data_IF_686538114644
#
_entry.id   IF_686538114644
#
_cell.length_a   1.000
_cell.length_b   1.000
_cell.length_c   1.000
_cell.angle_alpha   90.00
_cell.angle_beta   90.00
_cell.angle_gamma   90.00
#
_symmetry.space_group_name_H-M   'P 1'
#
loop_
_entity.id
_entity.type
_entity.pdbx_description
1 polymer ?
#
# COMPACT_ATOMS: atom_id res chain seq x y z
N UNK A 1 3.02 -4.93 -9.83
CA UNK A 1 4.09 -3.70 -10.03
C UNK A 1 3.73 -3.38 -8.42
N UNK A 2 5.08 -3.16 -7.51
CA UNK A 2 4.41 -2.48 -6.63
C UNK A 2 5.08 -1.67 -6.21
N UNK A 3 4.64 -0.39 -6.59
CA UNK A 3 5.25 1.00 -6.53
C UNK A 3 5.27 1.68 -5.46
N UNK A 4 6.69 2.39 -4.82
CA UNK A 4 6.60 3.57 -3.97
C UNK A 4 6.49 4.75 -4.65
N UNK A 5 5.96 5.64 -3.89
CA UNK A 5 5.37 6.58 -4.49
C UNK A 5 5.89 7.76 -3.37
N UNK A 6 6.72 8.88 -3.58
CA UNK A 6 7.34 9.39 -2.63
C UNK A 6 6.99 11.08 -3.09
N UNK A 7 6.20 11.56 -2.30
CA UNK A 7 5.83 13.37 -2.63
C UNK A 7 6.77 14.14 -2.06
N UNK A 8 7.88 14.62 -2.51
CA UNK A 8 8.75 15.70 -2.25
C UNK A 8 7.76 16.99 -1.90
N UNK A 9 7.65 17.71 -0.43
CA UNK A 9 7.75 18.67 -0.25
C UNK A 9 8.57 19.86 -0.22
N UNK A 10 8.94 20.06 -0.43
CA UNK A 10 10.37 21.09 -0.17
C UNK A 10 10.49 21.82 -1.53
N UNK A 11 10.24 23.20 -1.31
CA UNK A 11 9.84 24.56 -1.37
C UNK A 11 10.90 24.53 -2.57
N UNK A 12 12.07 24.60 -2.70
CA UNK A 12 13.03 24.62 -3.65
C UNK A 12 13.94 23.48 -3.59
N UNK A 13 13.72 22.41 -4.40
CA UNK A 13 14.48 21.06 -3.73
C UNK A 13 15.77 21.18 -4.64
N UNK A 14 16.10 22.51 -5.49
CA UNK A 14 17.29 22.80 -6.28
C UNK A 14 18.24 23.50 -5.19
N UNK A 15 17.78 24.15 -4.44
CA UNK A 15 18.46 24.98 -3.00
C UNK A 15 18.96 24.29 -1.90
N UNK A 16 18.61 22.52 -1.83
CA UNK A 16 18.02 21.82 -0.82
C UNK A 16 19.87 21.29 -0.85
N UNK A 17 20.75 21.14 0.72
CA UNK A 17 21.88 20.57 0.38
C UNK A 17 21.67 18.87 1.09
N UNK A 18 20.37 18.27 1.46
CA UNK A 18 19.76 17.21 2.43
C UNK A 18 18.79 16.29 1.37
N UNK A 19 17.80 17.16 1.41
CA UNK A 19 16.45 16.30 0.72
C UNK A 19 17.10 16.16 -0.50
N UNK A 20 17.86 16.65 -1.41
CA UNK A 20 17.95 16.30 -2.68
C UNK A 20 18.67 14.91 -2.66
N UNK A 21 19.76 14.88 -1.74
CA UNK A 21 20.67 13.98 -1.46
C UNK A 21 19.62 12.63 -0.88
N UNK A 22 18.21 12.72 -0.09
CA UNK A 22 17.63 11.54 0.33
C UNK A 22 16.96 11.05 -1.03
N UNK A 23 16.48 12.25 -2.20
CA UNK A 23 15.85 11.15 -3.46
C UNK A 23 16.53 11.32 -3.86
N UNK A 24 17.70 11.04 -4.52
CA UNK A 24 18.55 10.58 -5.36
C UNK A 24 18.99 9.30 -4.69
N UNK A 25 19.04 9.02 -3.17
CA UNK A 25 19.48 7.49 -2.72
C UNK A 25 18.41 7.16 -2.76
N UNK A 26 17.30 7.39 -2.81
CA UNK A 26 15.67 6.57 -2.96
C UNK A 26 15.43 5.86 -4.16
N UNK A 27 16.02 7.17 -4.97
CA UNK A 27 15.85 6.67 -6.29
C UNK A 27 16.78 5.66 -7.31
N UNK A 28 17.78 5.54 -6.53
CA UNK A 28 18.96 4.57 -6.55
C UNK A 28 19.28 3.18 -5.77
N UNK A 29 18.16 3.09 -4.89
CA UNK A 29 18.65 1.85 -4.28
C UNK A 29 17.52 1.19 -4.54
N UNK A 30 16.11 1.58 -4.89
CA UNK A 30 14.84 1.10 -4.78
C UNK A 30 14.38 1.19 -6.52
N UNK A 31 13.80 -0.43 -6.82
CA UNK A 31 13.33 -0.16 -8.43
C UNK A 31 12.47 0.40 -8.92
N UNK A 32 10.97 0.42 -8.23
CA UNK A 32 9.89 1.08 -8.41
C UNK A 32 9.39 1.84 -7.40
N UNK A 33 10.12 3.52 -8.11
CA UNK A 33 9.73 4.35 -7.35
C UNK A 33 9.58 5.62 -8.01
N UNK A 34 8.16 6.35 -7.82
CA UNK A 34 8.11 7.06 -8.08
C UNK A 34 7.99 8.41 -7.33
N UNK A 35 8.87 9.67 -7.87
CA UNK A 35 8.78 10.86 -7.26
C UNK A 35 8.61 11.90 -7.85
N UNK A 36 7.56 12.46 -6.94
CA UNK A 36 6.78 13.52 -7.42
C UNK A 36 7.33 14.81 -6.40
N UNK A 37 7.90 15.98 -7.33
CA UNK A 37 8.83 17.43 -6.95
C UNK A 37 7.52 17.81 -6.93
N UNK A 38 6.87 18.58 -5.92
CA UNK A 38 5.22 19.63 -5.74
C UNK A 38 6.49 20.98 -6.14
N UNK A 39 7.44 21.11 -5.91
CA UNK A 39 7.87 22.28 -6.13
C UNK A 39 7.71 22.96 -7.41
N UNK A 40 8.38 21.88 -8.58
CA UNK A 40 8.46 21.46 -9.69
C UNK A 40 6.54 21.48 -10.76
N UNK A 41 5.77 20.84 -9.89
CA UNK A 41 5.03 20.64 -10.54
C UNK A 41 3.64 21.37 -10.18
N UNK A 42 4.10 22.11 -9.31
CA UNK A 42 2.65 23.37 -9.13
C UNK A 42 3.10 24.21 -8.56
N UNK A 43 4.14 25.22 -8.95
CA UNK A 43 4.94 26.44 -8.95
C UNK A 43 3.94 27.41 -8.54
N UNK A 44 2.51 27.13 -8.86
CA UNK A 44 1.96 28.25 -8.72
C UNK A 44 0.54 28.01 -7.70
N UNK A 45 0.50 26.63 -7.01
CA UNK A 45 -0.28 25.74 -6.21
C UNK A 45 -1.49 25.27 -6.77
N UNK A 46 -1.58 25.15 -8.37
CA UNK A 46 -2.49 24.77 -8.71
C UNK A 46 -2.27 23.17 -8.48
N UNK A 47 -3.01 22.25 -7.83
CA UNK A 47 -2.47 21.00 -7.51
C UNK A 47 -3.89 20.37 -8.66
N UNK A 48 -3.66 19.59 -9.35
CA UNK A 48 -3.27 18.86 -10.09
C UNK A 48 -4.54 16.99 -9.55
N UNK A 49 -5.40 17.37 -8.65
CA UNK A 49 -5.92 16.10 -7.72
C UNK A 49 -5.85 15.20 -8.30
N UNK A 50 -6.72 14.87 -10.10
CA UNK A 50 -6.38 13.79 -10.38
C UNK A 50 -5.23 13.42 -10.75
N UNK A 51 -4.16 13.49 -11.09
CA UNK A 51 -3.26 13.31 -11.60
C UNK A 51 -2.33 12.63 -10.17
N UNK A 52 -2.64 13.19 -8.96
CA UNK A 52 -1.98 13.22 -7.51
C UNK A 52 -3.03 11.58 -7.01
N UNK A 53 -3.80 11.79 -7.10
CA UNK A 53 -5.19 10.87 -6.73
C UNK A 53 -4.63 9.21 -7.48
N UNK A 54 -4.13 9.33 -8.56
CA UNK A 54 -4.24 8.64 -9.58
C UNK A 54 -2.64 7.66 -9.16
N UNK A 55 -1.71 8.44 -8.83
CA UNK A 55 -0.34 8.16 -8.35
C UNK A 55 -0.09 7.35 -7.28
N UNK A 56 -1.50 8.04 -5.95
CA UNK A 56 -1.72 7.46 -5.22
C UNK A 56 -2.12 5.79 -5.00
N UNK A 57 -3.26 5.83 -5.92
CA UNK A 57 -3.85 4.29 -6.05
C UNK A 57 -2.68 3.48 -6.79
N UNK A 58 -1.91 3.66 -7.81
CA UNK A 58 -0.80 3.42 -7.96
C UNK A 58 0.28 2.47 -7.23
N UNK A 59 0.10 3.04 -5.90
CA UNK A 59 1.24 2.86 -5.23
C UNK A 59 0.73 1.91 -3.58
N UNK A 60 1.81 1.50 -3.21
CA UNK A 60 1.67 0.24 -2.15
C UNK A 60 1.85 1.13 -0.96
N UNK A 61 2.96 2.01 -1.05
CA UNK A 61 3.55 2.82 0.00
C UNK A 61 3.88 4.13 -0.31
N UNK A 62 3.51 4.91 0.25
CA UNK A 62 3.33 6.43 -0.02
C UNK A 62 3.92 7.14 0.94
N UNK A 63 5.10 7.95 0.44
CA UNK A 63 6.20 8.47 1.50
C UNK A 63 6.46 10.06 1.47
N UNK A 64 5.72 10.79 2.49
CA UNK A 64 6.21 12.32 2.39
C UNK A 64 7.47 12.70 3.17
N UNK A 65 7.96 13.60 2.13
CA UNK A 65 9.43 13.69 1.72
C UNK A 65 9.57 15.12 2.52
N UNK A 66 9.73 16.03 3.13
CA UNK A 66 9.80 17.14 3.67
C UNK A 66 10.79 17.43 4.42
N UNK A 67 11.23 18.94 4.37
CA UNK A 67 12.14 19.84 5.57
C UNK A 67 10.81 20.08 6.96
N UNK A 68 10.99 20.17 8.28
CA UNK A 68 10.10 20.06 8.85
C UNK A 68 9.82 21.58 9.21
N UNK A 69 9.02 22.30 8.82
CA UNK A 69 9.48 23.61 9.00
C UNK A 69 8.07 24.16 9.87
N UNK A 70 8.68 24.83 11.23
CA UNK A 70 7.18 25.29 12.20
C UNK A 70 6.50 24.35 12.55
N UNK A 71 7.34 23.32 12.77
CA UNK A 71 6.94 21.95 13.87
C UNK A 71 5.69 21.37 12.41
N UNK A 72 5.71 21.43 11.32
CA UNK A 72 4.92 20.68 10.55
C UNK A 72 5.56 20.62 8.80
N UNK A 73 4.29 20.26 8.12
CA UNK A 73 4.90 20.25 6.52
C UNK A 73 5.11 21.40 6.08
N UNK A 74 6.00 22.06 5.17
CA UNK A 74 5.93 22.92 4.16
C UNK A 74 4.46 23.49 3.20
N UNK A 75 4.27 24.77 3.27
CA UNK A 75 2.74 25.64 2.76
C UNK A 75 2.08 24.46 1.43
N UNK A 76 3.05 24.71 0.58
CA UNK A 76 2.32 23.80 -0.92
C UNK A 76 2.15 22.17 -0.85
N UNK A 77 2.94 21.24 0.34
CA UNK A 77 2.49 20.11 0.71
C UNK A 77 1.33 19.98 2.00
N UNK A 78 1.20 20.91 2.77
CA UNK A 78 -0.13 21.10 3.58
C UNK A 78 -1.51 21.51 3.06
N UNK A 79 -1.23 21.99 1.62
CA UNK A 79 -2.11 22.59 0.46
C UNK A 79 -2.51 21.06 -0.10
N UNK A 80 -1.47 20.49 -0.80
CA UNK A 80 -1.27 18.97 -1.75
C UNK A 80 -2.32 18.51 -0.41
N UNK A 81 -1.41 17.77 0.42
CA UNK A 81 -2.77 17.13 1.43
C UNK A 81 -4.54 17.91 1.26
N UNK A 82 -4.65 18.66 1.78
CA UNK A 82 -5.58 19.65 2.03
C UNK A 82 -6.66 19.56 0.78
N UNK A 83 -5.83 19.49 -0.51
CA UNK A 83 -6.97 18.95 -1.89
C UNK A 83 -6.81 17.52 -2.20
N UNK A 84 -6.17 16.73 -2.28
CA UNK A 84 -5.53 15.43 -2.54
C UNK A 84 -6.21 14.40 -1.47
N UNK A 85 -6.46 14.50 -0.44
CA UNK A 85 -7.03 13.86 0.54
C UNK A 85 -8.73 14.44 0.52
N UNK A 86 -9.45 13.67 -0.42
CA UNK A 86 -10.60 14.75 -0.51
C UNK A 86 -11.88 13.67 -0.07
N UNK A 87 -13.35 14.36 -0.15
CA UNK A 87 -14.34 13.61 0.12
C UNK A 87 -14.29 12.01 -0.83
N UNK A 88 -15.35 11.29 -0.60
CA UNK A 88 -15.50 10.11 -1.48
C UNK A 88 -13.45 9.69 -2.28
N UNK A 89 -12.92 10.09 -1.82
CA UNK A 89 -11.52 9.46 -1.85
C UNK A 89 -11.04 8.51 -1.03
N UNK A 90 -10.12 10.15 -0.11
CA UNK A 90 -9.64 9.37 1.13
C UNK A 90 -10.28 9.27 2.46
N UNK A 91 -11.83 10.08 2.51
CA UNK A 91 -12.50 9.61 3.46
C UNK A 91 -14.41 9.86 3.08
N UNK A 92 -15.03 9.47 3.65
CA UNK A 92 -16.63 9.33 3.36
C UNK A 92 -16.63 8.21 3.22
N UNK A 93 -18.30 8.11 2.95
CA UNK A 93 -19.21 6.49 2.19
C UNK A 93 -18.03 5.79 1.35
N UNK A 94 -17.64 6.76 0.34
CA UNK A 94 -16.69 5.65 -0.50
C UNK A 94 -15.28 5.94 -0.65
N UNK A 95 -14.94 6.91 0.55
CA UNK A 95 -13.45 7.27 0.69
C UNK A 95 -12.60 6.15 1.34
N UNK A 96 -12.57 4.80 0.48
CA UNK A 96 -11.34 3.88 1.08
C UNK A 96 -10.36 3.61 0.22
N UNK A 97 -10.25 4.13 -0.76
CA UNK A 97 -8.88 4.35 -1.95
C UNK A 97 -7.69 4.42 -1.27
N UNK A 98 -7.38 4.61 0.01
CA UNK A 98 -5.81 4.50 0.82
C UNK A 98 -5.92 3.34 1.43
N UNK A 99 -7.09 2.55 1.86
CA UNK A 99 -6.87 2.01 3.03
C UNK A 99 -6.10 0.85 2.73
N UNK A 100 -5.25 0.61 3.68
CA UNK A 100 -4.27 -0.61 3.85
C UNK A 100 -2.54 0.14 3.49
N UNK A 101 -2.53 0.92 2.28
CA UNK A 101 -1.72 1.48 2.15
C UNK A 101 -0.81 1.74 3.47
N UNK A 102 0.45 1.74 2.77
CA UNK A 102 1.43 2.07 4.01
C UNK A 102 1.69 3.40 3.42
N UNK A 103 2.15 4.42 5.15
CA UNK A 103 2.18 5.81 4.83
C UNK A 103 3.32 5.64 5.81
N UNK A 104 4.25 6.65 5.26
CA UNK A 104 6.02 7.04 5.87
C UNK A 104 5.78 8.62 5.97
N UNK A 105 6.09 9.52 7.38
CA UNK A 105 6.80 10.52 7.04
C UNK A 105 8.08 10.41 7.01
N UNK A 106 8.87 10.94 6.29
CA UNK A 106 10.51 11.44 6.21
C UNK A 106 10.59 12.96 5.84
N UNK A 107 11.31 13.24 6.97
CA UNK A 107 11.53 14.67 6.78
C UNK A 107 13.05 14.82 7.62
N UNK A 108 13.63 16.05 7.25
CA UNK A 108 14.81 16.70 7.48
C UNK A 108 14.99 17.52 9.16
N UNK A 109 14.99 17.14 9.83
CA UNK A 109 15.06 18.24 10.99
C UNK A 109 16.03 19.09 11.60
N UNK A 110 15.90 20.68 11.45
CA UNK A 110 16.90 21.35 11.74
C UNK A 110 17.63 21.63 12.96
N UNK A 111 16.92 21.50 14.18
CA UNK A 111 17.25 21.28 15.56
C UNK A 111 17.83 20.07 15.99
N UNK A 112 18.92 20.11 17.11
CA UNK A 112 19.33 18.81 17.43
C UNK A 112 18.51 17.98 18.18
N UNK A 113 18.39 16.63 18.42
CA UNK A 113 17.63 16.07 19.23
C UNK A 113 16.99 15.96 20.52
N UNK A 114 18.47 16.53 21.28
CA UNK A 114 17.67 16.89 22.18
C UNK A 114 17.09 17.95 22.73
N UNK A 115 16.85 18.88 21.80
CA UNK A 115 15.87 20.08 21.95
C UNK A 115 14.28 19.13 22.17
N UNK A 116 14.17 18.33 21.56
CA UNK A 116 12.56 17.84 21.19
C UNK A 116 12.14 16.98 22.77
N UNK A 117 12.26 17.62 23.69
CA UNK A 117 12.03 16.86 24.98
C UNK A 117 11.11 17.48 25.70
N UNK A 118 10.49 17.48 26.89
CA UNK A 118 9.47 18.16 28.05
C UNK A 118 9.90 19.21 28.68
N UNK A 119 11.38 18.76 28.45
CA UNK A 119 12.42 20.09 29.60
C UNK A 119 13.47 20.92 28.37
N UNK A 120 13.30 20.03 27.04
CA UNK A 120 14.00 21.18 26.49
C UNK A 120 13.52 22.42 25.39
N UNK A 121 14.35 22.92 24.64
CA UNK A 121 14.05 24.29 24.46
C UNK A 121 12.12 23.60 23.49
N UNK A 122 12.12 22.67 22.47
CA UNK A 122 10.88 22.61 22.29
C UNK A 122 9.56 22.04 22.65
N UNK A 123 9.95 22.00 24.37
CA UNK A 123 8.71 21.39 24.86
C UNK A 123 7.95 20.06 24.44
N UNK A 124 8.16 19.27 23.17
CA UNK A 124 7.49 18.23 22.94
C UNK A 124 8.74 17.21 22.16
N UNK A 125 8.28 16.08 22.10
CA UNK A 125 8.71 15.20 21.24
C UNK A 125 8.28 15.91 19.67
N UNK A 126 9.28 15.02 18.84
CA UNK A 126 9.00 15.36 17.29
C UNK A 126 7.47 14.61 17.42
N UNK A 127 7.36 13.19 17.81
CA UNK A 127 6.17 12.68 17.60
C UNK A 127 4.88 13.21 18.00
N UNK A 128 4.65 13.74 19.04
CA UNK A 128 3.99 14.66 19.64
C UNK A 128 3.33 15.80 18.56
N UNK A 129 4.27 16.13 17.80
CA UNK A 129 4.23 17.11 16.75
C UNK A 129 3.10 16.58 15.49
N UNK A 130 4.05 15.52 15.24
CA UNK A 130 3.62 14.59 14.07
C UNK A 130 1.92 14.00 14.29
N UNK A 131 1.08 14.33 15.59
CA UNK A 131 -0.37 13.93 15.94
C UNK A 131 -1.20 14.47 14.77
N UNK A 132 -1.72 15.51 13.94
CA UNK A 132 -2.27 15.59 13.27
C UNK A 132 -2.39 14.74 11.79
N UNK A 133 -0.58 14.71 11.47
CA UNK A 133 -0.24 13.88 10.19
C UNK A 133 -0.74 12.68 9.98
N UNK A 134 -0.23 12.03 11.60
CA UNK A 134 -1.03 10.51 12.17
C UNK A 134 -2.49 10.46 11.61
N UNK A 135 -3.33 11.44 12.65
CA UNK A 135 -4.81 11.21 12.56
C UNK A 135 -5.29 11.70 10.79
N UNK A 136 -4.54 11.83 10.29
CA UNK A 136 -4.60 12.32 8.55
C UNK A 136 -4.95 10.65 8.06
N UNK A 137 -3.52 10.08 7.99
CA UNK A 137 -3.12 8.62 7.68
C UNK A 137 -4.94 8.09 8.43
N UNK A 138 -4.52 7.75 9.62
CA UNK A 138 -5.77 6.91 10.20
C UNK A 138 -7.07 7.46 9.61
N UNK A 139 -7.52 8.64 10.12
CA UNK A 139 -8.93 8.95 9.02
C UNK A 139 -8.59 8.25 7.58
N UNK A 140 -7.98 8.31 6.49
CA UNK A 140 -7.60 7.97 5.27
C UNK A 140 -7.65 5.88 5.46
N UNK A 141 -7.67 5.40 6.63
CA UNK A 141 -7.06 4.42 6.82
C UNK A 141 -6.23 3.40 6.30
N UNK A 142 -4.93 4.44 6.35
CA UNK A 142 -3.84 4.23 6.14
C UNK A 142 -3.14 3.06 7.06
N UNK A 143 -2.41 2.39 6.81
CA UNK A 143 -1.27 2.03 7.89
C UNK A 143 0.04 3.07 8.02
N UNK A 144 -0.55 3.73 8.84
CA UNK A 144 0.73 5.01 9.79
C UNK A 144 1.49 4.29 10.12
N UNK A 145 2.85 4.20 9.72
CA UNK A 145 4.46 3.58 9.85
C UNK A 145 5.26 4.53 10.70
N UNK A 146 6.35 3.98 11.46
CA UNK A 146 6.86 4.54 12.18
C UNK A 146 8.18 5.44 11.25
N UNK A 147 8.04 7.20 11.56
CA UNK A 147 8.83 8.19 10.82
C UNK A 147 9.99 7.98 10.89
N UNK A 148 10.32 8.29 9.93
CA UNK A 148 11.71 8.60 9.65
C UNK A 148 11.91 10.38 9.57
N UNK A 149 13.23 10.37 10.62
CA UNK A 149 13.52 11.73 11.02
C UNK A 149 14.79 11.96 11.22
N UNK A 150 15.36 13.07 10.51
CA UNK A 150 17.10 13.17 11.15
C UNK A 150 17.12 14.57 11.51
N UNK A 151 18.20 15.40 13.10
CA UNK A 151 18.24 15.81 13.33
C UNK A 151 19.51 16.61 12.99
N UNK A 152 19.65 17.69 13.18
CA UNK A 152 20.86 18.66 12.99
C UNK A 152 20.98 18.50 11.16
N UNK A 153 19.99 19.22 10.40
CA UNK A 153 20.33 18.85 9.34
C UNK A 153 20.54 20.36 8.77
N UNK A 154 20.42 21.47 9.16
CA UNK A 154 20.53 22.81 8.73
C UNK A 154 22.34 22.67 8.25
N UNK A 155 22.06 23.04 6.89
CA UNK A 155 23.90 23.80 6.78
C UNK A 155 23.58 25.12 6.31
N UNK A 156 24.59 25.68 7.32
CA UNK A 156 24.89 27.47 6.99
C UNK A 156 26.34 27.54 6.83
N UNK A 157 26.80 27.67 5.82
CA UNK A 157 28.11 28.41 5.49
C UNK A 157 29.06 29.39 6.44
N UNK A 158 29.59 28.21 7.12
CA UNK A 158 31.21 29.19 8.81
C UNK A 158 30.17 29.15 9.41
N UNK A 159 28.91 28.52 9.66
CA UNK A 159 27.85 29.10 11.05
C UNK A 159 27.66 28.08 12.07
N UNK A 160 26.68 26.92 10.93
CA UNK A 160 25.87 26.02 11.62
C UNK A 160 26.49 24.49 10.92
N UNK A 161 26.95 23.63 11.09
CA UNK A 161 27.53 21.82 10.52
C UNK A 161 27.96 22.61 9.13
N UNK A 162 29.05 21.19 9.29
CA UNK A 162 29.85 20.99 7.82
C UNK A 162 28.48 20.75 6.69
N UNK A 163 28.86 20.61 5.38
CA UNK A 163 28.33 20.41 4.18
C UNK A 163 28.38 18.72 3.92
N UNK A 164 29.46 18.40 4.60
CA UNK A 164 29.92 16.93 4.52
C UNK A 164 29.09 16.06 5.33
N UNK A 165 28.89 16.53 6.32
CA UNK A 165 28.57 15.87 7.81
C UNK A 165 26.88 16.45 7.49
N UNK A 166 26.02 16.85 7.10
CA UNK A 166 25.29 16.97 7.00
C UNK A 166 24.25 16.02 5.64
N UNK A 167 25.20 15.88 4.65
CA UNK A 167 24.91 15.16 3.70
C UNK A 167 25.21 13.78 3.67
N UNK A 168 26.04 13.25 4.82
CA UNK A 168 26.36 11.95 5.10
C UNK A 168 25.12 12.01 6.26
N UNK A 169 24.59 12.70 6.79
CA UNK A 169 23.12 12.47 7.67
C UNK A 169 22.05 12.00 6.72
N UNK A 170 21.85 12.83 5.83
CA UNK A 170 20.88 12.77 4.75
C UNK A 170 20.96 11.33 3.90
N UNK A 171 22.52 10.83 3.88
CA UNK A 171 22.54 9.28 3.05
C UNK A 171 22.36 8.32 3.84
N UNK A 172 22.41 8.65 5.62
CA UNK A 172 22.20 7.41 6.23
C UNK A 172 20.70 7.61 7.05
N UNK A 173 20.11 8.50 6.45
CA UNK A 173 18.41 8.86 6.54
C UNK A 173 18.01 8.19 5.42
N UNK A 174 18.44 8.19 3.92
CA UNK A 174 17.96 7.55 3.35
C UNK A 174 17.95 6.17 2.90
N UNK A 175 18.96 5.53 3.62
CA UNK A 175 19.52 4.28 3.96
C UNK A 175 18.37 3.26 4.73
N UNK A 176 17.93 4.30 6.11
CA UNK A 176 16.75 3.54 6.90
C UNK A 176 15.91 3.49 6.51
N UNK A 177 15.19 4.65 5.56
CA UNK A 177 14.11 4.64 4.51
C UNK A 177 13.86 3.46 4.01
N UNK A 178 14.89 3.36 3.13
CA UNK A 178 15.01 2.33 2.00
C UNK A 178 14.96 0.87 2.76
N UNK A 179 15.83 0.76 3.78
CA UNK A 179 15.58 -0.54 4.66
C UNK A 179 13.56 -0.48 4.94
N UNK A 180 12.91 0.62 6.09
CA UNK A 180 12.16 0.25 6.02
C UNK A 180 10.71 -0.07 4.91
N UNK A 181 10.83 0.59 3.72
CA UNK A 181 10.71 0.71 2.85
C UNK A 181 10.11 -0.98 2.11
N UNK A 182 11.40 -1.14 2.08
CA UNK A 182 11.52 -2.96 1.60
C UNK A 182 11.30 -3.86 2.28
N UNK A 183 11.24 -3.72 3.90
CA UNK A 183 10.62 -4.67 4.92
C UNK A 183 9.46 -4.18 4.15
N UNK A 184 8.55 -3.11 4.21
CA UNK A 184 7.08 -3.31 4.03
C UNK A 184 6.55 -4.27 2.27
N UNK A 185 7.46 -3.63 1.15
CA UNK A 185 7.24 -4.48 0.55
C UNK A 185 7.54 -5.75 0.22
N UNK A 186 8.41 -6.51 1.21
CA UNK A 186 8.88 -8.10 0.97
C UNK A 186 8.19 -8.94 2.78
N UNK A 187 7.27 -7.95 3.46
CA UNK A 187 6.23 -7.96 4.27
C UNK A 187 5.68 -9.55 3.69
N UNK A 188 5.34 -10.45 4.42
CA UNK A 188 4.16 -11.71 3.77
C UNK A 188 2.96 -10.65 4.00
N UNK A 189 2.48 -10.00 4.65
CA UNK A 189 1.54 -9.54 4.44
C UNK A 189 0.90 -9.10 3.51
N UNK A 190 1.85 -7.82 2.84
CA UNK A 190 1.98 -6.76 1.71
C UNK A 190 1.75 -8.23 0.23
N UNK A 191 2.99 -9.17 0.29
CA UNK A 191 3.00 -9.75 -0.61
C UNK A 191 1.53 -10.95 -0.82
N UNK A 192 0.76 -11.38 0.39
CA UNK A 192 -0.52 -12.17 0.08
C UNK A 192 -1.58 -11.11 -0.18
N UNK A 193 -1.56 -10.02 0.32
CA UNK A 193 -2.79 -8.52 -0.26
C UNK A 193 -2.63 -8.73 -1.69
N UNK A 194 -1.24 -8.15 -2.15
CA UNK A 194 -1.64 -7.92 -3.61
C UNK A 194 -1.60 -9.07 -4.62
N UNK A 195 -1.23 -10.37 -4.02
CA UNK A 195 -1.71 -11.65 -4.48
C UNK A 195 -2.82 -11.82 -4.40
N UNK A 196 -3.84 -11.68 -3.43
CA UNK A 196 -5.24 -11.83 -3.62
C UNK A 196 -5.49 -10.57 -4.26
N UNK A 197 -5.29 -9.71 -4.75
CA UNK A 197 -6.18 -8.59 -5.38
C UNK A 197 -6.18 -8.77 -7.03
N UNK A 198 -4.44 -9.39 -7.36
CA UNK A 198 -4.18 -9.90 -8.75
C UNK A 198 -5.06 -11.22 -8.86
N UNK A 199 -4.97 -12.26 -8.17
CA UNK A 199 -5.89 -13.48 -7.87
C UNK A 199 -7.44 -13.09 -8.89
N UNK A 200 -7.70 -12.04 -7.76
CA UNK A 200 -9.52 -12.01 -7.74
C UNK A 200 -9.85 -11.20 -9.23
N UNK A 201 -8.71 -10.27 -9.59
CA UNK A 201 -8.87 -9.27 -11.45
C UNK A 201 -8.71 -10.74 -11.61
N UNK A 202 -8.03 -11.45 -11.86
CA UNK A 202 -7.70 -12.36 -12.82
C UNK A 202 -9.39 -13.29 -13.23
N UNK A 203 -9.95 -13.35 -11.82
CA UNK A 203 -11.34 -14.44 -11.73
C UNK A 203 -12.34 -13.43 -12.49
N UNK A 204 -12.31 -12.25 -12.02
CA UNK A 204 -12.90 -10.89 -13.00
C UNK A 204 -13.13 -11.56 -14.52
N UNK A 205 -12.30 -11.13 -15.20
CA UNK A 205 -11.64 -11.21 -16.54
C UNK A 205 -12.60 -13.19 -16.48
N UNK A 206 -12.70 -14.48 -16.33
CA UNK A 206 -12.89 -15.40 -16.54
C UNK A 206 -11.69 -15.69 -17.71
N UNK A 207 -10.30 -15.58 -17.81
CA UNK A 207 -10.30 -16.63 -19.03
C UNK A 207 -10.28 -17.73 -19.34
N UNK A 208 -10.27 -18.31 -20.38
CA UNK A 208 -10.49 -19.70 -20.43
C UNK A 208 -9.48 -20.69 -20.09
N UNK A 209 -8.23 -20.53 -20.04
CA UNK A 209 -7.35 -20.97 -19.14
C UNK A 209 -7.07 -20.71 -18.09
N UNK A 210 -6.87 -21.97 -17.18
CA UNK A 210 -6.61 -21.65 -15.86
C UNK A 210 -5.21 -21.39 -15.30
N UNK A 211 -4.15 -21.55 -16.21
CA UNK A 211 -3.00 -21.82 -15.93
C UNK A 211 -2.17 -20.55 -14.75
N UNK A 212 -2.67 -19.55 -15.32
CA UNK A 212 -2.60 -18.36 -14.25
C UNK A 212 -3.00 -19.00 -12.61
N UNK A 213 -4.11 -19.83 -12.70
CA UNK A 213 -4.61 -19.97 -11.19
C UNK A 213 -4.02 -21.31 -10.77
N UNK A 214 -3.46 -22.42 -11.32
CA UNK A 214 -3.05 -23.61 -11.11
C UNK A 214 -1.47 -23.49 -10.80
N UNK A 215 -0.68 -22.26 -11.21
CA UNK A 215 0.89 -22.13 -10.96
C UNK A 215 0.64 -21.67 -9.67
N UNK A 216 -0.39 -21.13 -8.71
CA UNK A 216 -0.78 -20.37 -7.46
C UNK A 216 -1.40 -21.62 -6.82
N UNK A 217 -1.03 -22.68 -7.19
CA UNK A 217 -2.02 -23.53 -5.96
C UNK A 217 -1.43 -25.32 -5.80
N UNK A 218 -1.24 -25.04 -4.51
CA UNK A 218 -0.25 -26.51 -4.18
C UNK A 218 -0.83 -27.76 -4.89
N UNK A 219 0.57 -28.75 -4.75
CA UNK A 219 -0.08 -29.94 -5.76
C UNK A 219 -1.19 -30.77 -5.15
N UNK A 220 -1.17 -30.49 -3.54
CA UNK A 220 -2.00 -31.26 -2.53
C UNK A 220 -2.91 -30.34 -2.70
N UNK A 221 -3.41 -29.42 -3.10
CA UNK A 221 -4.88 -28.39 -2.72
C UNK A 221 -5.93 -28.83 -2.45
N UNK A 222 -6.37 -28.37 -1.41
CA UNK A 222 -7.92 -28.69 -0.80
C UNK A 222 -8.67 -27.54 -1.17
N UNK A 223 -10.05 -27.69 -1.99
CA UNK A 223 -10.78 -26.53 -2.78
C UNK A 223 -11.92 -26.80 -2.08
N UNK A 224 -12.40 -26.43 -1.61
CA UNK A 224 -13.99 -27.11 -0.68
C UNK A 224 -14.62 -25.61 -1.15
N UNK A 225 -15.61 -25.62 -2.02
CA UNK A 225 -17.14 -25.00 -2.25
C UNK A 225 -17.89 -25.41 -1.62
N UNK A 226 -19.50 -24.25 -1.47
CA UNK A 226 -20.29 -24.82 -1.64
C UNK A 226 -20.94 -25.91 -2.04
N UNK A 227 -20.80 -26.16 -3.55
CA UNK A 227 -21.24 -27.37 -4.09
C UNK A 227 -20.11 -28.50 -4.22
N UNK A 228 -19.07 -28.84 -3.25
CA UNK A 228 -18.53 -30.05 -3.16
C UNK A 228 -16.96 -29.67 -2.61
N UNK A 229 -16.14 -30.33 -2.77
CA UNK A 229 -14.94 -30.45 -2.64
C UNK A 229 -14.54 -31.08 -3.81
N UNK A 230 -13.15 -30.25 -4.07
CA UNK A 230 -12.15 -30.38 -5.02
C UNK A 230 -10.75 -30.58 -5.11
N UNK A 231 -10.22 -31.76 -5.33
CA UNK A 231 -8.70 -31.84 -4.99
C UNK A 231 -7.53 -31.85 -6.10
N UNK A 232 -6.43 -31.08 -5.77
CA UNK A 232 -5.35 -30.97 -6.45
C UNK A 232 -5.54 -30.00 -7.81
N UNK A 233 -4.40 -29.77 -8.60
CA UNK A 233 -4.97 -28.90 -9.78
C UNK A 233 -5.80 -29.36 -10.73
N UNK A 234 -6.38 -30.62 -10.80
CA UNK A 234 -7.49 -31.54 -11.71
C UNK A 234 -8.58 -31.04 -11.19
N UNK A 235 -9.05 -30.87 -9.80
CA UNK A 235 -10.20 -31.27 -9.16
C UNK A 235 -10.55 -29.49 -9.14
N UNK A 236 -9.64 -28.38 -9.30
CA UNK A 236 -9.83 -26.59 -9.62
C UNK A 236 -10.00 -26.57 -10.80
N UNK A 237 -9.37 -27.88 -11.83
CA UNK A 237 -9.53 -27.12 -13.21
C UNK A 237 -11.20 -27.86 -13.53
N UNK A 238 -11.96 -28.60 -12.89
CA UNK A 238 -13.09 -29.41 -12.62
C UNK A 238 -14.13 -27.88 -12.20
N UNK A 239 -13.59 -27.86 -11.11
CA UNK A 239 -14.61 -26.42 -10.41
C UNK A 239 -14.61 -25.64 -11.21
N UNK A 240 -13.47 -24.75 -11.75
CA UNK A 240 -13.12 -23.79 -12.82
C UNK A 240 -14.06 -23.62 -14.02
N UNK A 241 -14.37 -25.00 -15.03
CA UNK A 241 -15.31 -25.14 -15.77
C UNK A 241 -16.54 -25.09 -15.70
N UNK A 242 -17.13 -25.28 -13.80
CA UNK A 242 -18.47 -24.93 -13.78
C UNK A 242 -18.35 -23.27 -13.61
N UNK A 243 -17.48 -23.04 -13.22
CA UNK A 243 -17.42 -21.40 -12.62
C UNK A 243 -17.70 -20.76 -14.36
N UNK A 244 -17.16 -21.13 -15.32
CA UNK A 244 -16.93 -20.83 -16.62
C UNK A 244 -18.36 -20.74 -17.32
N UNK A 245 -19.07 -21.95 -16.84
CA UNK A 245 -20.45 -22.28 -17.51
C UNK A 245 -21.20 -21.41 -16.67
N UNK A 246 -21.25 -21.10 -15.59
CA UNK A 246 -21.77 -20.34 -14.60
C UNK A 246 -21.76 -18.76 -14.57
N UNK A 247 -20.92 -18.00 -14.90
CA UNK A 247 -20.77 -16.98 -14.61
C UNK A 247 -20.31 -16.16 -15.94
N UNK A 248 -20.91 -15.15 -16.45
CA UNK A 248 -20.43 -14.32 -17.81
C UNK A 248 -18.94 -13.54 -17.69
N UNK A 249 -18.13 -13.46 -18.02
CA UNK A 249 -16.90 -12.48 -18.03
C UNK A 249 -17.27 -11.01 -17.47
N UNK A 250 -16.07 -10.30 -16.42
CA UNK A 250 -16.24 -9.10 -16.06
C UNK A 250 -17.14 -8.92 -14.56
N UNK A 251 -17.32 -10.20 -13.90
CA UNK A 251 -17.39 -10.63 -12.93
C UNK A 251 -16.82 -9.03 -11.73
N UNK A 252 -17.62 -9.03 -10.59
CA UNK A 252 -16.61 -7.81 -9.86
C UNK A 252 -16.47 -8.72 -8.29
N UNK A 253 -15.21 -9.00 -8.02
CA UNK A 253 -15.24 -9.56 -6.20
C UNK A 253 -14.61 -8.36 -5.55
N UNK A 254 -15.44 -8.08 -5.03
CA UNK A 254 -15.23 -6.48 -3.88
C UNK A 254 -14.48 -7.24 -2.72
N UNK A 255 -13.24 -7.61 -2.32
CA UNK A 255 -12.94 -7.81 -1.34
C UNK A 255 -13.18 -6.68 0.15
N UNK A 256 -14.42 -7.21 0.99
CA UNK A 256 -14.56 -6.14 2.06
C UNK A 256 -13.60 -6.02 3.18
N UNK A 257 -12.80 -7.35 3.44
CA UNK A 257 -12.15 -7.60 4.69
C UNK A 257 -10.67 -8.76 4.64
N UNK A 258 -10.03 -8.11 4.69
CA UNK A 258 -8.53 -9.07 4.76
C UNK A 258 -8.08 -9.52 6.25
N UNK A 259 -7.59 -10.38 6.95
CA UNK A 259 -7.07 -10.59 7.82
C UNK A 259 -5.86 -11.54 7.57
N UNK A 260 -4.53 -11.72 7.83
CA UNK A 260 -3.23 -12.85 7.38
C UNK A 260 -2.99 -13.03 8.61
N UNK A 261 -2.93 -13.75 9.37
CA UNK A 261 -2.67 -14.56 10.21
C UNK A 261 -1.24 -15.58 10.04
N UNK A 262 -0.19 -15.30 10.65
CA UNK A 262 0.91 -16.36 10.42
C UNK A 262 0.89 -17.95 11.38
N UNK A 263 0.70 -18.80 10.81
CA UNK A 263 0.51 -20.21 11.05
C UNK A 263 1.64 -21.58 11.06
N UNK A 264 2.99 -21.17 12.01
CA UNK A 264 3.99 -22.00 11.45
C UNK A 264 4.88 -21.55 10.77
N UNK A 265 5.42 -22.18 9.19
CA UNK A 265 5.84 -21.93 8.18
C UNK A 265 4.65 -21.53 6.94
N UNK A 266 3.39 -21.05 7.09
CA UNK A 266 2.48 -20.90 6.34
C UNK A 266 1.45 -19.26 7.27
N UNK A 267 0.65 -18.69 6.47
CA UNK A 267 -0.03 -18.31 6.77
C UNK A 267 -1.60 -18.63 6.79
N UNK A 268 -2.41 -18.23 7.51
CA UNK A 268 -3.84 -18.49 7.37
C UNK A 268 -4.74 -17.07 7.32
N UNK A 269 -5.48 -16.84 5.62
CA UNK A 269 -5.53 -15.74 5.28
C UNK A 269 -7.25 -15.72 5.53
N UNK A 270 -7.75 -15.09 5.98
CA UNK A 270 -9.36 -14.97 6.15
C UNK A 270 -10.26 -13.86 5.43
N UNK A 271 -11.02 -13.64 4.25
CA UNK A 271 -11.29 -13.02 3.60
C UNK A 271 -12.62 -12.79 3.59
N UNK A 272 -13.42 -11.39 3.49
CA UNK A 272 -14.95 -11.33 3.22
C UNK A 272 -14.94 -10.77 1.90
N UNK A 273 -15.37 -11.59 1.19
CA UNK A 273 -15.64 -11.54 -0.61
C UNK A 273 -17.22 -10.92 -1.13
N UNK A 274 -17.67 -9.81 -1.71
CA UNK A 274 -18.84 -9.76 -2.32
C UNK A 274 -18.65 -10.18 -3.46
N UNK A 275 -19.25 -11.28 -4.30
CA UNK A 275 -19.34 -11.28 -5.69
C UNK A 275 -20.51 -10.56 -6.17
N UNK A 276 -20.54 -9.61 -6.97
CA UNK A 276 -20.89 -9.88 -8.65
C UNK A 276 -21.24 -9.68 -9.72
N UNK A 277 -22.25 -10.93 -9.88
CA UNK A 277 -21.45 -11.52 -11.35
C UNK A 277 -22.89 -11.63 -12.25
N UNK A 278 -22.86 -11.52 -13.36
CA UNK A 278 -24.63 -11.71 -14.12
C UNK A 278 -23.82 -13.22 -14.89
N UNK A 279 -25.26 -14.01 -15.16
CA UNK A 279 -24.80 -15.70 -14.83
C UNK A 279 -25.29 -15.96 -16.65
N UNK A 280 -25.07 -16.99 -17.18
CA UNK A 280 -25.68 -17.74 -18.17
C UNK A 280 -26.82 -18.45 -18.05
N UNK A 281 -27.85 -18.11 -19.09
CA UNK A 281 -29.24 -18.96 -19.07
C UNK A 281 -29.42 -20.18 -18.44
N UNK A 282 -28.27 -21.04 -19.28
CA UNK A 282 -28.48 -22.56 -18.89
C UNK A 282 -28.01 -22.89 -17.61
N UNK A 283 -27.22 -21.92 -16.94
CA UNK A 283 -26.59 -21.67 -15.39
C UNK A 283 -27.53 -22.21 -14.37
N UNK A 284 -27.22 -22.47 -13.23
CA UNK A 284 -27.68 -22.81 -12.37
C UNK A 284 -28.76 -21.56 -11.55
N UNK A 285 -27.94 -20.39 -11.93
CA UNK A 285 -29.01 -19.00 -11.50
C UNK A 285 -29.48 -18.42 -12.53
N UNK A 286 -29.80 -19.50 -13.84
CA UNK A 286 -30.82 -19.42 -14.86
C UNK A 286 -30.80 -17.86 -15.37
N UNK A 287 -29.26 -17.58 -15.26
CA UNK A 287 -29.03 -15.92 -15.93
C UNK A 287 -29.41 -14.67 -15.20
N UNK A 288 -29.72 -15.08 -14.36
CA UNK A 288 -29.99 -14.17 -13.09
C UNK A 288 -28.96 -13.86 -12.71
N UNK A 289 -28.18 -12.45 -12.36
CA UNK A 289 -27.31 -11.50 -11.47
C UNK A 289 -27.71 -11.78 -10.37
N UNK A 290 -26.43 -11.88 -9.63
CA UNK A 290 -25.73 -12.47 -8.53
C UNK A 290 -25.27 -11.41 -7.72
N UNK A 291 -25.31 -11.42 -6.44
CA UNK A 291 -24.78 -10.58 -5.28
C UNK A 291 -25.14 -11.25 -3.80
N UNK A 292 -23.08 -11.89 -3.86
CA UNK A 292 -23.29 -13.07 -3.18
C UNK A 292 -22.00 -12.08 -2.09
N UNK A 293 -22.68 -12.99 -0.90
CA UNK A 293 -21.47 -12.14 0.08
C UNK A 293 -21.03 -13.79 0.71
N UNK A 294 -19.30 -13.71 0.91
CA UNK A 294 -18.98 -15.46 1.00
C UNK A 294 -17.72 -14.54 2.18
N UNK A 295 -17.47 -15.85 3.09
CA UNK A 295 -16.52 -16.46 3.96
C UNK A 295 -15.56 -16.91 3.24
N UNK A 296 -14.25 -16.61 2.95
CA UNK A 296 -13.11 -17.33 2.19
C UNK A 296 -12.26 -17.75 3.65
N UNK A 297 -11.51 -18.98 3.86
CA UNK A 297 -10.40 -19.31 4.32
C UNK A 297 -9.58 -19.78 3.56
N UNK A 298 -8.31 -18.99 3.16
CA UNK A 298 -7.05 -19.88 2.78
C UNK A 298 -5.94 -20.32 3.74
N UNK A 299 -5.47 -21.44 3.35
CA UNK A 299 -4.10 -21.53 3.84
C UNK A 299 -2.71 -21.28 2.74
N UNK A 300 -1.99 -20.15 2.66
CA UNK A 300 -0.74 -19.85 1.72
C UNK A 300 0.63 -19.93 2.61
N UNK A 301 1.38 -20.83 1.37
CA UNK A 301 2.60 -20.14 1.89
C UNK A 301 3.99 -19.53 0.50
N UNK A 302 5.12 -19.54 0.71
CA UNK A 302 6.04 -18.96 -0.11
C UNK A 302 6.62 -20.13 -0.86
N UNK A 303 6.59 -20.17 -2.26
CA UNK A 303 7.85 -20.92 -2.81
C UNK A 303 8.94 -20.91 -2.74
N UNK A 304 10.00 -21.48 -3.26
CA UNK A 304 11.30 -21.02 -3.33
C UNK A 304 11.56 -19.85 -4.51
N UNK A 305 10.50 -19.22 -5.09
CA UNK A 305 11.06 -18.28 -5.75
C UNK A 305 10.30 -16.96 -5.33
N UNK A 306 9.24 -17.54 -4.25
CA UNK A 306 8.99 -16.27 -3.57
C UNK A 306 6.81 -15.82 -3.82
N UNK A 307 6.82 -16.88 -4.93
CA UNK A 307 5.38 -17.27 -5.63
C UNK A 307 4.34 -17.36 -4.31
N UNK A 308 3.37 -16.62 -4.35
CA UNK A 308 2.59 -17.24 -3.16
C UNK A 308 1.36 -18.72 -3.61
N UNK A 309 1.57 -19.71 -2.53
CA UNK A 309 0.94 -20.62 -2.95
C UNK A 309 -0.09 -21.26 -1.68
N UNK A 310 -1.48 -21.56 -2.67
CA UNK A 310 -2.84 -21.74 -2.28
C UNK A 310 -2.52 -23.45 -1.83
N UNK A 311 -2.67 -23.90 -0.12
CA UNK A 311 -3.00 -24.94 -0.18
C UNK A 311 -4.01 -25.60 0.72
N UNK A 312 -4.63 -24.67 0.83
CA UNK A 312 -6.22 -24.81 1.09
C UNK A 312 -7.21 -23.79 1.31
N UNK A 313 -8.50 -23.98 0.46
CA UNK A 313 -9.21 -22.84 0.23
C UNK A 313 -10.60 -23.21 0.28
N UNK A 314 -11.14 -22.37 1.26
CA UNK A 314 -12.32 -22.56 1.61
C UNK A 314 -13.42 -21.71 1.38
N UNK A 315 -14.34 -22.17 0.90
CA UNK A 315 -15.53 -20.56 0.63
C UNK A 315 -17.23 -21.07 1.06
N UNK A 316 -17.00 -20.51 1.92
CA UNK A 316 -18.39 -20.25 3.24
C UNK A 316 -18.93 -19.27 2.96
N UNK A 317 -20.85 -19.97 2.33
CA UNK A 317 -21.93 -18.43 2.41
C UNK A 317 -21.88 -18.11 3.69
N UNK A 318 -21.90 -16.31 3.50
CA UNK A 318 -22.01 -15.62 4.81
C UNK A 318 -24.07 -16.01 4.94
N UNK A 319 -24.47 -16.83 5.71
CA UNK A 319 -26.17 -16.80 6.06
C UNK A 319 -26.21 -15.54 6.52
N UNK A 320 -27.35 -14.68 5.81
CA UNK A 320 -28.34 -13.71 6.22
C UNK A 320 -28.97 -14.52 6.77
#
# INVERSE_FOLDING_TARGET
MSQVLVISGHPDLNASYTNTVILEQIQSNLSDVEVRRLDSLYPDYRIDVVAEQQAMLAADVIVLQFPFYWYAVPALMKKWIDDVFSFNFAYGPEGDKLKGKDFILSFTVGGPAESYDPLGYNHFTVEQMLHPLQQTAYLAGMNYRQPIYTHRMVYIPNVYNELEDVQARAKNHAERLCSQISELLTSPTTRINKFITEWFARFDVLPEDSDFFTRHLARDLTLSMPEGQFLGHEGFRDWYRIALETFKPNCQHLVEQIEVMPNGDKFDVKLRVRLLADTYPDSTFVGQSVNILVDETWQVSFDTQGDVLIHNYLVAPVVS
#
